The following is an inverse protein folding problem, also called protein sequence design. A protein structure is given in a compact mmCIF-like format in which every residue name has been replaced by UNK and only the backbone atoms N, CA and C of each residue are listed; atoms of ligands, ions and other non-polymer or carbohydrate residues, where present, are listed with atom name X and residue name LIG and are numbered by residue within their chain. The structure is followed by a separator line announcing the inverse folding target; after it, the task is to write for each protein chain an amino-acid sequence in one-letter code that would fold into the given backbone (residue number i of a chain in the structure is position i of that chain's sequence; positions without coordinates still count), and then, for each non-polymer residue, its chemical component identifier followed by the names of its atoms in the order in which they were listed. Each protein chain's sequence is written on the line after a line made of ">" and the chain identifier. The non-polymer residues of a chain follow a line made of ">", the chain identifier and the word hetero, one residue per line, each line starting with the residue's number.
data_IF_974784577684
#
_entry.id   IF_974784577684
#
_cell.length_a   1.000
_cell.length_b   1.000
_cell.length_c   1.000
_cell.angle_alpha   90.00
_cell.angle_beta   90.00
_cell.angle_gamma   90.00
#
_symmetry.space_group_name_H-M   'P 1'
#
loop_
_entity.id
_entity.type
_entity.pdbx_description
1 polymer ?
#
# COMPACT_ATOMS: atom_id res chain seq x y z
N UNK A 1 -35.32 3.17 5.49
CA UNK A 1 -35.66 2.95 6.91
C UNK A 1 -36.71 2.37 7.54
N UNK A 2 -38.11 2.46 7.19
CA UNK A 2 -39.29 2.01 7.67
C UNK A 2 -39.22 0.30 7.60
N UNK A 3 -39.07 0.16 6.09
CA UNK A 3 -38.51 -1.58 6.18
C UNK A 3 -37.53 -2.13 7.08
N UNK A 4 -36.25 -1.60 7.30
CA UNK A 4 -35.55 -2.28 8.35
C UNK A 4 -36.22 -2.03 9.64
N UNK A 5 -37.10 -1.14 9.87
CA UNK A 5 -37.20 -1.31 11.19
C UNK A 5 -38.54 -2.25 11.51
N UNK A 6 -39.19 -2.47 10.36
CA UNK A 6 -40.32 -3.66 10.22
C UNK A 6 -39.22 -5.29 10.33
N UNK A 7 -38.28 -5.18 9.76
CA UNK A 7 -37.53 -6.51 9.92
C UNK A 7 -36.38 -6.43 11.45
N UNK A 8 -35.97 -5.27 11.87
CA UNK A 8 -35.79 -5.59 13.09
C UNK A 8 -37.04 -5.80 14.14
N UNK A 9 -38.50 -5.12 14.40
CA UNK A 9 -39.33 -5.24 15.03
C UNK A 9 -39.34 -6.95 15.02
N UNK A 10 -39.53 -7.73 14.04
CA UNK A 10 -39.48 -9.28 13.27
C UNK A 10 -38.78 -10.10 13.84
N UNK A 11 -37.12 -9.71 13.66
CA UNK A 11 -36.01 -10.46 13.78
C UNK A 11 -35.07 -10.13 14.60
N UNK A 12 -34.92 -9.06 15.61
CA UNK A 12 -34.13 -8.63 16.03
C UNK A 12 -33.16 -8.56 15.49
N UNK A 13 -32.12 -9.04 16.13
CA UNK A 13 -30.77 -9.54 16.42
C UNK A 13 -30.37 -10.03 14.98
N UNK A 14 -30.81 -10.96 14.36
CA UNK A 14 -31.52 -12.21 13.57
C UNK A 14 -31.26 -11.16 11.93
N UNK A 15 -32.24 -10.09 12.34
CA UNK A 15 -31.57 -9.32 10.78
C UNK A 15 -30.74 -8.66 10.98
N UNK A 16 -29.55 -8.42 11.35
CA UNK A 16 -28.67 -7.90 11.47
C UNK A 16 -27.01 -8.71 11.23
N UNK A 17 -27.47 -10.05 11.45
CA UNK A 17 -26.35 -10.82 11.28
C UNK A 17 -26.39 -11.83 9.57
N UNK A 18 -25.49 -12.04 9.17
CA UNK A 18 -25.47 -12.97 8.26
C UNK A 18 -25.92 -14.16 8.41
N UNK A 19 -26.90 -15.09 7.33
CA UNK A 19 -27.12 -16.16 7.77
C UNK A 19 -26.93 -16.88 6.82
N UNK A 20 -26.56 -18.52 7.03
CA UNK A 20 -26.08 -19.79 6.24
C UNK A 20 -27.43 -20.33 5.98
N UNK A 21 -27.67 -20.37 4.19
CA UNK A 21 -28.78 -20.97 3.67
C UNK A 21 -28.33 -21.60 2.92
N UNK A 22 -28.64 -23.01 3.08
CA UNK A 22 -28.16 -23.85 1.12
C UNK A 22 -26.96 -24.05 1.15
N UNK A 23 -26.04 -23.80 2.06
CA UNK A 23 -24.66 -23.72 1.96
C UNK A 23 -23.77 -22.96 1.49
N UNK A 24 -24.41 -21.73 1.90
CA UNK A 24 -24.15 -19.92 1.28
C UNK A 24 -24.53 -19.11 2.49
N UNK A 25 -23.44 -18.07 2.36
CA UNK A 25 -23.50 -17.18 3.26
C UNK A 25 -24.35 -15.97 2.38
N UNK A 26 -25.40 -15.29 3.20
CA UNK A 26 -26.37 -14.77 2.83
C UNK A 26 -26.01 -13.31 3.61
N UNK A 27 -26.32 -12.55 3.21
CA UNK A 27 -26.27 -10.83 3.62
C UNK A 27 -26.96 -10.48 4.57
N UNK A 28 -26.57 -9.70 5.59
CA UNK A 28 -27.93 -9.73 6.79
C UNK A 28 -28.81 -8.77 5.80
N UNK A 29 -30.38 -9.24 6.18
CA UNK A 29 -32.09 -8.27 5.74
C UNK A 29 -31.59 -7.12 5.86
N UNK A 30 -30.97 -6.08 7.12
CA UNK A 30 -30.51 -4.66 7.40
C UNK A 30 -29.18 -4.80 6.90
N UNK A 31 -28.94 -3.70 6.15
CA UNK A 31 -28.04 -3.50 5.85
C UNK A 31 -26.89 -2.82 7.15
N UNK A 32 -25.43 -3.05 7.23
CA UNK A 32 -24.88 -2.17 8.05
C UNK A 32 -24.92 -0.60 8.55
N UNK A 33 -24.79 -0.07 6.90
CA UNK A 33 -24.97 1.23 7.01
C UNK A 33 -26.63 1.66 7.73
N UNK A 34 -27.91 1.07 7.10
CA UNK A 34 -28.96 1.46 7.49
C UNK A 34 -28.61 1.34 8.88
N UNK A 35 -28.32 0.33 9.38
CA UNK A 35 -28.13 0.22 10.99
C UNK A 35 -27.42 0.74 12.09
N UNK A 36 -26.21 1.44 11.42
CA UNK A 36 -25.94 2.74 12.05
C UNK A 36 -26.44 3.80 12.08
N UNK A 37 -27.04 4.30 11.19
CA UNK A 37 -28.27 5.85 10.92
C UNK A 37 -29.11 5.05 12.26
N UNK A 38 -29.96 3.97 12.04
CA UNK A 38 -31.12 3.87 13.08
C UNK A 38 -30.50 4.02 14.41
N UNK A 39 -28.89 3.13 14.81
CA UNK A 39 -28.50 3.36 16.51
C UNK A 39 -28.09 5.04 16.71
N UNK A 40 -27.44 5.85 15.63
CA UNK A 40 -27.02 7.17 15.50
C UNK A 40 -28.74 7.86 15.84
N UNK A 41 -29.47 7.64 15.24
CA UNK A 41 -30.82 8.54 15.38
C UNK A 41 -31.41 7.96 16.87
N UNK A 42 -31.33 6.54 17.34
CA UNK A 42 -31.31 5.91 18.74
C UNK A 42 -30.79 7.01 19.77
N UNK A 43 -29.45 7.11 19.54
CA UNK A 43 -28.31 8.06 20.75
C UNK A 43 -28.90 9.43 20.27
N UNK A 44 -28.91 10.31 19.38
CA UNK A 44 -29.77 11.36 19.09
C UNK A 44 -31.09 11.51 20.09
N UNK A 45 -31.69 10.63 19.82
CA UNK A 45 -33.25 10.93 20.79
C UNK A 45 -33.27 10.60 22.41
N UNK A 46 -31.88 9.57 22.59
CA UNK A 46 -31.96 9.51 23.75
C UNK A 46 -32.31 8.02 24.33
N UNK A 47 -33.12 7.17 23.35
CA UNK A 47 -33.65 5.89 23.22
C UNK A 47 -32.70 4.56 22.67
N UNK A 48 -31.04 4.94 23.05
CA UNK A 48 -30.42 3.55 23.26
C UNK A 48 -29.99 3.15 24.24
N UNK A 49 -30.58 2.04 24.32
CA UNK A 49 -30.78 1.19 25.71
C UNK A 49 -31.55 0.30 25.81
N UNK A 50 -32.87 0.72 24.88
CA UNK A 50 -34.32 -0.04 25.22
C UNK A 50 -34.65 -0.04 23.75
N UNK A 51 -35.19 -0.89 23.07
CA UNK A 51 -35.87 -0.84 21.86
C UNK A 51 -37.51 -1.71 22.34
N UNK A 52 -38.06 -0.29 22.01
CA UNK A 52 -39.04 -1.07 21.84
C UNK A 52 -40.34 -1.39 20.10
N UNK A 53 -40.67 -3.01 20.71
CA UNK A 53 -41.35 -3.53 19.39
C UNK A 53 -42.63 -3.11 18.76
N UNK A 54 -43.13 -2.51 19.74
CA UNK A 54 -44.52 -2.09 19.01
C UNK A 54 -44.25 -0.28 18.30
N UNK A 55 -43.63 0.58 18.50
CA UNK A 55 -43.45 1.47 17.78
C UNK A 55 -42.19 1.16 16.84
N UNK A 56 -41.44 0.39 17.35
CA UNK A 56 -40.33 0.51 16.43
C UNK A 56 -39.03 1.43 16.95
N UNK A 57 -39.11 2.07 17.90
CA UNK A 57 -38.19 3.32 18.70
C UNK A 57 -37.18 2.63 19.34
N UNK A 58 -36.16 2.92 18.75
CA UNK A 58 -34.91 2.50 20.11
C UNK A 58 -33.66 1.41 19.53
N UNK A 59 -32.48 1.62 20.26
CA UNK A 59 -31.94 0.44 19.44
C UNK A 59 -31.35 -0.39 21.03
N UNK A 60 -30.83 -1.59 20.66
CA UNK A 60 -30.56 -2.56 21.83
C UNK A 60 -29.27 -2.36 21.88
N UNK A 61 -28.22 -2.36 23.17
CA UNK A 61 -26.97 -2.17 22.60
C UNK A 61 -25.98 -3.90 22.41
N UNK A 62 -27.23 -4.98 22.93
CA UNK A 62 -26.51 -5.93 22.57
C UNK A 62 -26.45 -5.95 20.47
N UNK A 63 -26.57 -5.59 20.07
CA UNK A 63 -27.04 -5.46 18.67
C UNK A 63 -25.71 -4.96 18.19
N UNK A 64 -24.74 -3.91 18.56
CA UNK A 64 -23.72 -3.63 18.34
C UNK A 64 -22.53 -5.04 18.34
N UNK A 65 -22.05 -4.92 17.30
CA UNK A 65 -20.86 -5.98 16.96
C UNK A 65 -20.05 -5.87 18.37
N UNK A 66 -19.37 -6.71 19.00
CA UNK A 66 -17.92 -6.32 19.68
C UNK A 66 -17.03 -5.41 18.52
N UNK A 67 -16.75 -4.60 18.79
CA UNK A 67 -16.01 -2.86 18.19
C UNK A 67 -14.35 -4.36 18.92
N UNK A 68 -13.88 -4.23 17.62
CA UNK A 68 -12.58 -5.19 17.60
C UNK A 68 -11.71 -4.82 18.61
N UNK A 69 -11.32 -5.20 19.51
CA UNK A 69 -10.48 -4.66 21.17
C UNK A 69 -9.63 -4.13 20.46
N UNK A 70 -9.10 -2.61 20.71
CA UNK A 70 -7.67 -1.94 20.53
C UNK A 70 -6.57 -3.30 21.35
N UNK A 71 -5.96 -3.42 20.57
CA UNK A 71 -5.19 -4.48 21.26
C UNK A 71 -4.08 -3.77 22.37
N UNK A 72 -4.04 -3.52 23.44
CA UNK A 72 -3.37 -2.78 24.52
C UNK A 72 -2.66 -3.26 24.12
N UNK A 73 -1.42 -2.71 23.30
CA UNK A 73 0.34 -2.77 23.30
C UNK A 73 1.23 -1.93 24.18
N UNK A 74 1.23 -2.53 25.33
CA UNK A 74 1.55 -2.09 26.70
C UNK A 74 3.18 -1.58 25.78
N UNK A 75 3.71 -0.67 25.84
CA UNK A 75 5.27 -0.45 25.62
C UNK A 75 5.15 0.14 27.28
N UNK A 76 6.16 -0.54 27.80
CA UNK A 76 6.79 -0.61 29.27
C UNK A 76 6.93 0.73 30.11
N UNK A 77 6.23 1.73 29.58
CA UNK A 77 6.09 3.20 29.95
C UNK A 77 4.64 3.75 29.97
N UNK A 78 4.04 3.63 30.37
CA UNK A 78 2.83 3.99 30.93
C UNK A 78 1.43 4.95 30.69
N UNK A 79 1.96 5.10 28.84
CA UNK A 79 1.17 5.73 28.11
C UNK A 79 0.28 4.23 27.44
N UNK A 80 -1.13 4.54 27.12
CA UNK A 80 -1.93 4.00 26.61
C UNK A 80 -2.58 4.79 25.24
N UNK A 81 -1.94 4.53 24.21
CA UNK A 81 -2.60 4.52 22.32
C UNK A 81 -3.58 3.92 21.92
N UNK A 82 -4.61 4.84 22.02
CA UNK A 82 -5.99 4.58 21.49
C UNK A 82 -5.78 4.55 20.11
N UNK A 83 -6.29 3.10 19.18
CA UNK A 83 -6.05 3.07 17.94
C UNK A 83 -6.89 3.25 17.31
N UNK A 84 -7.30 3.85 15.94
CA UNK A 84 -8.83 3.89 15.09
C UNK A 84 -8.21 2.95 13.71
N UNK A 85 -9.40 2.07 12.93
CA UNK A 85 -9.08 1.08 12.43
C UNK A 85 -9.47 1.97 10.71
N UNK A 86 -8.61 2.20 9.90
CA UNK A 86 -8.35 2.49 8.82
C UNK A 86 -7.30 3.43 8.00
N UNK A 87 -6.55 4.16 9.14
CA UNK A 87 -5.29 4.38 8.72
C UNK A 87 -4.16 3.28 9.02
N UNK A 88 -2.88 3.68 8.15
CA UNK A 88 -1.85 2.65 8.53
C UNK A 88 -1.36 2.49 9.70
N UNK A 89 -2.18 1.69 10.75
CA UNK A 89 -1.75 1.54 12.35
C UNK A 89 -0.91 0.70 12.07
N UNK A 90 0.58 0.71 11.92
CA UNK A 90 1.75 0.09 11.84
C UNK A 90 2.97 0.83 12.63
N UNK A 91 2.78 1.53 13.64
CA UNK A 91 3.88 1.81 14.56
C UNK A 91 4.31 0.33 15.19
N UNK A 92 3.54 -1.07 15.15
CA UNK A 92 3.79 -1.94 15.05
C UNK A 92 4.81 -2.13 14.15
N UNK A 93 6.45 -2.15 14.84
CA UNK A 93 7.28 -2.69 13.77
C UNK A 93 6.49 -4.17 13.15
N UNK A 94 6.20 -4.35 12.09
CA UNK A 94 5.43 -5.77 11.51
C UNK A 94 6.89 -6.53 12.12
N UNK A 95 6.35 -7.57 12.51
CA UNK A 95 7.38 -8.93 12.87
C UNK A 95 8.78 -8.86 11.59
N UNK A 96 8.33 -9.21 10.62
CA UNK A 96 8.82 -8.72 9.03
C UNK A 96 9.33 -7.51 9.16
N UNK A 97 10.61 -7.12 8.79
CA UNK A 97 11.08 -5.62 8.40
C UNK A 97 10.17 -5.48 7.03
N UNK A 98 10.55 -4.13 7.04
CA UNK A 98 9.55 -3.44 5.44
C UNK A 98 10.61 -3.92 4.70
N UNK A 99 9.83 -3.96 3.53
CA UNK A 99 10.09 -4.86 2.04
C UNK A 99 11.47 -3.31 1.26
N UNK A 100 11.13 -2.16 1.92
CA UNK A 100 11.84 -1.36 0.92
C UNK A 100 11.54 -1.10 -0.31
N UNK A 101 11.83 0.41 -0.42
CA UNK A 101 11.66 0.69 -2.04
C UNK A 101 12.80 -0.06 -2.85
N UNK A 102 12.56 -0.63 -4.55
CA UNK A 102 13.35 -1.10 -4.93
C UNK A 102 14.56 -0.20 -5.25
N UNK A 103 14.73 0.61 -5.31
CA UNK A 103 16.18 1.62 -5.30
C UNK A 103 16.99 1.34 -4.37
N UNK A 104 16.45 1.50 -2.44
CA UNK A 104 17.15 0.76 -1.58
C UNK A 104 17.74 -0.69 -1.60
N UNK A 105 16.39 -1.68 -2.29
CA UNK A 105 17.09 -2.83 -2.38
C UNK A 105 18.00 -3.50 -3.30
N UNK A 106 18.66 -2.33 -4.50
CA UNK A 106 19.78 -2.37 -5.09
C UNK A 106 20.94 -1.78 -4.94
N UNK A 107 20.79 -0.52 -3.73
CA UNK A 107 21.56 0.16 -3.42
C UNK A 107 22.91 -0.42 -4.36
N UNK A 108 23.40 -1.15 -3.06
CA UNK A 108 24.71 -1.64 -2.87
C UNK A 108 25.04 -2.91 -3.91
N UNK A 109 24.28 -3.34 -4.75
CA UNK A 109 24.68 -3.66 -5.69
C UNK A 109 25.02 -3.08 -6.80
N UNK A 110 24.32 -1.55 -7.10
CA UNK A 110 24.67 -0.71 -7.95
C UNK A 110 25.93 -0.04 -7.32
N UNK A 111 26.31 0.13 -6.57
CA UNK A 111 28.00 0.94 -5.98
C UNK A 111 28.70 -0.24 -6.38
N UNK A 112 28.62 -1.34 -5.46
CA UNK A 112 29.35 -2.30 -6.18
C UNK A 112 30.10 -2.66 -7.74
N UNK A 113 28.88 -2.58 -8.72
CA UNK A 113 28.96 -2.43 -9.89
C UNK A 113 30.18 -1.42 -10.54
N UNK A 114 29.78 0.20 -10.25
CA UNK A 114 30.36 1.01 -10.44
C UNK A 114 31.72 0.63 -9.84
N UNK A 115 32.03 0.17 -8.83
CA UNK A 115 33.61 0.75 -8.21
C UNK A 115 34.16 -0.69 -8.99
N UNK A 116 33.58 -1.60 -9.77
CA UNK A 116 34.18 -2.69 -10.23
C UNK A 116 34.44 -1.56 -11.90
N UNK A 117 33.56 -0.87 -11.99
CA UNK A 117 33.85 -0.05 -13.61
C UNK A 117 34.95 0.77 -13.38
N UNK A 118 35.38 1.74 -11.90
CA UNK A 118 36.33 2.47 -12.00
C UNK A 118 37.45 1.82 -11.62
N UNK A 119 37.72 0.70 -11.32
CA UNK A 119 38.88 -0.33 -10.82
C UNK A 119 39.42 -0.34 -12.41
N UNK A 120 39.06 -0.46 -13.47
CA UNK A 120 38.91 -1.22 -14.64
C UNK A 120 39.65 0.34 -15.44
N UNK A 121 39.13 1.15 -15.09
CA UNK A 121 39.11 2.77 -15.93
C UNK A 121 40.13 3.01 -16.75
N UNK A 122 41.40 2.90 -15.99
CA UNK A 122 42.77 3.27 -16.54
C UNK A 122 43.27 2.53 -17.61
N UNK A 123 42.95 1.40 -17.74
CA UNK A 123 43.25 0.44 -18.67
C UNK A 123 42.57 0.66 -20.00
N UNK A 124 40.79 1.11 -19.65
CA UNK A 124 40.19 1.31 -20.87
C UNK A 124 40.71 2.74 -21.38
N UNK A 125 40.84 4.00 -20.56
CA UNK A 125 41.74 5.33 -21.13
C UNK A 125 43.02 4.74 -22.39
N UNK A 126 44.00 4.03 -21.74
CA UNK A 126 45.23 3.63 -22.15
C UNK A 126 44.55 2.65 -23.48
N UNK A 127 43.80 1.85 -23.67
CA UNK A 127 43.15 0.81 -25.03
C UNK A 127 42.87 2.33 -25.52
N UNK A 128 41.97 2.98 -25.58
CA UNK A 128 41.21 3.94 -26.28
C UNK A 128 42.43 5.24 -26.86
N UNK A 129 43.25 5.31 -26.33
CA UNK A 129 43.83 6.29 -26.68
C UNK A 129 44.83 5.70 -27.58
N UNK A 130 45.28 4.37 -27.04
CA UNK A 130 46.66 3.47 -28.36
C UNK A 130 45.57 3.32 -29.96
N UNK A 131 43.91 3.04 -29.96
CA UNK A 131 43.24 2.79 -30.69
C UNK A 131 43.09 4.23 -31.36
N UNK A 132 43.23 5.39 -30.49
CA UNK A 132 42.99 6.91 -31.14
C UNK A 132 44.05 6.95 -32.31
N UNK A 133 45.36 6.23 -31.16
CA UNK A 133 46.85 6.49 -32.53
C UNK A 133 46.91 5.83 -33.30
N UNK A 134 46.53 4.62 -33.20
CA UNK A 134 46.44 3.74 -34.67
C UNK A 134 45.29 3.90 -35.36
N UNK A 135 44.54 5.01 -35.13
CA UNK A 135 43.55 5.49 -35.94
C UNK A 135 44.08 6.86 -36.63
N UNK A 136 45.22 7.42 -36.65
CA UNK A 136 45.33 8.88 -37.01
C UNK A 136 46.17 7.73 -38.42
N UNK A 137 45.88 8.54 -39.35
CA UNK A 137 46.71 8.69 -40.49
C UNK A 137 48.46 8.48 -40.45
N UNK A 138 48.87 7.57 -40.64
CA UNK A 138 50.56 7.51 -40.98
C UNK A 138 50.84 9.33 -41.15
N UNK A 139 52.16 9.93 -40.38
CA UNK A 139 52.55 10.83 -40.97
C UNK A 139 53.51 10.46 -42.14
N UNK A 140 53.37 11.01 -43.26
CA UNK A 140 53.86 11.04 -44.55
C UNK A 140 53.92 11.99 -45.67
N UNK A 141 54.68 12.73 -46.33
CA UNK A 141 54.01 13.35 -47.49
C UNK A 141 53.95 12.87 -48.85
N UNK A 142 54.16 11.51 -48.95
CA UNK A 142 53.10 10.30 -49.84
C UNK A 142 52.28 10.26 -49.31
N UNK A 143 51.95 10.27 -48.46
CA UNK A 143 49.86 10.06 -47.51
C UNK A 143 48.88 11.33 -48.11
N UNK A 144 49.97 12.35 -48.15
CA UNK A 144 48.86 13.76 -47.89
C UNK A 144 49.39 13.73 -49.20
N UNK A 145 49.85 13.38 -50.10
CA UNK A 145 49.99 13.52 -52.19
C UNK A 145 49.12 13.02 -52.31
N UNK A 146 49.01 11.26 -51.81
CA UNK A 146 47.52 10.09 -52.34
C UNK A 146 46.51 10.68 -51.58
N UNK A 147 46.68 11.60 -50.72
CA UNK A 147 44.92 12.01 -49.95
C UNK A 147 44.62 13.06 -51.21
N UNK A 148 45.48 14.03 -51.55
CA UNK A 148 45.23 15.04 -52.09
C UNK A 148 44.86 14.57 -53.39
N UNK A 149 45.90 13.62 -54.19
CA UNK A 149 45.36 13.13 -55.70
C UNK A 149 44.43 12.85 -55.21
N UNK A 150 43.35 11.99 -54.57
CA UNK A 150 42.26 11.30 -53.61
C UNK A 150 41.04 12.00 -54.11
N UNK A 151 41.00 13.74 -53.17
CA UNK A 151 40.00 14.66 -53.47
C UNK A 151 40.03 15.43 -54.40
N UNK A 152 40.79 15.53 -55.19
CA UNK A 152 41.03 16.48 -56.81
C UNK A 152 40.50 15.45 -57.95
N UNK A 153 39.79 14.03 -57.65
CA UNK A 153 39.24 13.45 -58.60
C UNK A 153 37.39 13.64 -58.28
N UNK A 154 36.98 14.31 -57.87
CA UNK A 154 35.57 15.41 -58.13
C UNK A 154 35.63 16.35 -58.59
#
# INVERSE_FOLDING_TARGET
>A
MRSALRHLCKHGIEALRPQKVNDKWRKPIVSPRVAADIRKLAIRSGTYGRFDTETGIGWDPLWDAPKAKPIAVGDGDGESIMVMKGGNFGGIQSIRPPKETKRQRTREARAQKIEALVAGMDQKIEEYRLEREAKKPPPGIEEEFKKYMKSSRY
#
